data_IF_666153997696
#
_entry.id   IF_666153997696
#
_cell.length_a   1.000
_cell.length_b   1.000
_cell.length_c   1.000
_cell.angle_alpha   90.00
_cell.angle_beta   90.00
_cell.angle_gamma   90.00
#
_symmetry.space_group_name_H-M   'P 1'
#
loop_
_entity.id
_entity.type
_entity.pdbx_description
1 polymer ?
#
# COMPACT_ATOMS: atom_id res chain seq x y z
N UNK A 1 11.27 -9.74 0.01
CA UNK A 1 11.02 -8.51 1.19
C UNK A 1 10.15 -7.20 0.74
N UNK A 2 9.93 -6.84 1.34
CA UNK A 2 8.81 -5.47 1.24
C UNK A 2 9.34 -4.22 2.26
N UNK A 3 8.78 -3.66 2.04
CA UNK A 3 9.01 -2.38 2.68
C UNK A 3 7.68 -1.54 3.36
N UNK A 4 7.70 -0.81 4.70
CA UNK A 4 6.43 -0.29 4.77
C UNK A 4 6.99 1.16 5.14
N UNK A 5 6.41 2.34 4.55
CA UNK A 5 6.70 3.32 4.62
C UNK A 5 6.64 3.71 5.89
N UNK A 6 7.37 4.87 6.51
CA UNK A 6 7.07 5.52 7.92
C UNK A 6 5.95 5.95 7.76
N UNK A 7 5.07 5.76 8.58
CA UNK A 7 3.44 6.00 9.32
C UNK A 7 3.56 6.01 10.76
N UNK A 8 4.85 6.46 11.57
CA UNK A 8 5.09 6.73 12.90
C UNK A 8 4.80 5.58 13.66
N UNK A 9 4.92 3.87 13.25
CA UNK A 9 4.94 2.82 14.27
C UNK A 9 6.17 2.09 14.50
N UNK A 10 7.20 2.42 13.53
CA UNK A 10 8.33 2.10 13.21
C UNK A 10 9.60 3.04 13.58
N UNK A 11 9.35 4.30 13.79
CA UNK A 11 10.59 5.18 13.53
C UNK A 11 10.87 5.70 12.33
N UNK A 12 11.55 6.50 12.06
CA UNK A 12 11.74 7.75 10.73
C UNK A 12 12.39 7.24 9.62
N UNK A 13 12.69 5.91 9.59
CA UNK A 13 13.16 5.26 8.21
C UNK A 13 11.82 4.59 7.78
N UNK A 14 10.76 3.95 8.59
CA UNK A 14 9.92 2.73 8.18
C UNK A 14 10.69 1.81 8.33
N UNK A 15 10.23 0.27 7.97
CA UNK A 15 10.88 -1.14 8.17
C UNK A 15 10.68 -2.17 7.11
N UNK A 16 11.50 -2.58 6.69
CA UNK A 16 11.63 -4.02 6.21
C UNK A 16 10.89 -5.04 6.32
N UNK A 17 10.35 -6.13 5.83
CA UNK A 17 9.80 -7.39 6.36
C UNK A 17 10.17 -8.35 5.28
N UNK A 18 10.38 -9.30 5.97
CA UNK A 18 10.35 -10.69 5.40
C UNK A 18 9.07 -11.50 4.87
N UNK A 19 8.92 -12.06 3.60
CA UNK A 19 7.06 -12.66 3.76
C UNK A 19 8.44 -14.01 4.30
N UNK A 20 7.28 -15.00 4.31
CA UNK A 20 7.91 -16.55 4.57
C UNK A 20 8.72 -16.94 3.90
N UNK A 21 9.14 -18.01 4.06
CA UNK A 21 9.50 -19.11 2.71
C UNK A 21 8.81 -19.41 1.49
N UNK A 22 9.04 -19.65 0.64
CA UNK A 22 7.78 -19.72 -0.89
C UNK A 22 7.14 -18.87 -1.06
N UNK A 23 6.69 -17.18 -0.50
CA UNK A 23 6.22 -16.47 -0.59
C UNK A 23 7.11 -14.93 -1.54
N UNK A 24 6.17 -14.00 -2.05
CA UNK A 24 6.22 -12.53 -2.13
C UNK A 24 4.76 -11.64 -1.88
N UNK A 25 5.87 -10.41 -1.92
CA UNK A 25 4.95 -9.76 -1.56
C UNK A 25 4.02 -9.18 -2.82
N UNK A 26 2.77 -9.55 -2.76
CA UNK A 26 1.94 -8.79 -3.89
C UNK A 26 0.98 -7.27 -3.19
N UNK A 27 2.00 -6.60 -3.99
CA UNK A 27 1.32 -4.86 -3.60
C UNK A 27 -0.23 -4.90 -4.27
N UNK A 28 -1.12 -5.79 -4.64
CA UNK A 28 -2.27 -5.68 -5.20
C UNK A 28 -3.32 -6.07 -3.63
N UNK A 29 -2.75 -7.08 -3.04
CA UNK A 29 -3.37 -7.29 -1.43
C UNK A 29 -2.85 -6.99 -0.13
N UNK A 30 -1.39 -6.11 -0.78
CA UNK A 30 -0.85 -5.49 1.04
C UNK A 30 -0.63 -6.78 1.69
N UNK A 31 -0.47 -7.85 0.85
CA UNK A 31 0.07 -9.41 1.74
C UNK A 31 1.25 -9.91 1.38
N UNK A 32 1.90 -11.26 1.46
CA UNK A 32 2.57 -11.94 0.81
C UNK A 32 1.67 -12.92 0.10
N UNK A 33 1.62 -13.42 -0.74
CA UNK A 33 1.45 -14.41 -1.77
C UNK A 33 2.19 -15.55 -1.72
N UNK A 34 1.61 -16.53 -2.64
CA UNK A 34 2.76 -17.76 -3.51
C UNK A 34 3.66 -16.94 -4.45
N UNK A 35 4.85 -17.74 -4.99
CA UNK A 35 5.47 -16.97 -5.68
C UNK A 35 4.44 -17.13 -7.24
N UNK A 36 4.51 -18.13 -7.32
CA UNK A 36 3.60 -18.00 -8.70
C UNK A 36 2.65 -17.70 -8.72
N UNK A 37 1.77 -16.74 -7.79
CA UNK A 37 0.80 -15.80 -8.05
C UNK A 37 0.88 -14.58 -8.04
N UNK A 38 2.55 -14.24 -7.97
CA UNK A 38 2.72 -13.11 -8.18
C UNK A 38 3.74 -12.81 -9.15
N UNK A 39 3.01 -11.78 -10.40
CA UNK A 39 3.93 -11.09 -10.93
C UNK A 39 4.80 -10.11 -10.61
N UNK A 40 6.17 -10.22 -9.93
CA UNK A 40 6.63 -9.37 -9.41
C UNK A 40 7.33 -7.88 -10.43
N UNK A 41 7.53 -8.18 -11.60
CA UNK A 41 7.51 -7.01 -12.59
C UNK A 41 6.53 -6.20 -12.83
N UNK A 42 5.31 -6.53 -12.93
CA UNK A 42 4.29 -5.61 -12.43
C UNK A 42 4.79 -4.50 -11.02
N UNK A 43 4.85 -5.08 -9.97
CA UNK A 43 4.45 -3.70 -8.67
C UNK A 43 4.46 -2.40 -8.71
N UNK A 44 5.26 -1.80 -9.58
CA UNK A 44 5.75 -0.36 -9.90
C UNK A 44 4.11 -0.06 -10.37
N UNK A 45 3.81 -0.88 -11.25
CA UNK A 45 2.41 -0.34 -11.79
C UNK A 45 1.01 -0.03 -10.71
N UNK A 46 1.45 -0.87 -9.44
CA UNK A 46 0.55 -1.27 -8.46
C UNK A 46 0.88 -0.34 -6.92
N UNK A 47 1.73 0.41 -7.24
CA UNK A 47 2.33 1.58 -6.30
C UNK A 47 1.28 2.73 -6.04
N UNK A 48 0.46 2.85 -7.00
CA UNK A 48 -0.72 3.81 -6.82
C UNK A 48 -1.12 3.54 -5.56
N UNK A 49 -1.46 1.95 -5.45
CA UNK A 49 -2.50 1.59 -4.36
C UNK A 49 -1.82 1.67 -3.20
N UNK A 50 -0.83 2.06 -2.55
CA UNK A 50 0.08 2.41 -1.56
C UNK A 50 -0.35 4.29 -0.93
N UNK A 51 -1.08 4.98 -2.11
CA UNK A 51 -1.68 6.26 -1.64
C UNK A 51 -3.30 6.31 -1.63
N UNK A 52 -3.74 4.50 -2.08
CA UNK A 52 -5.57 4.34 -2.03
C UNK A 52 -5.52 3.76 -0.45
N UNK A 53 -6.46 5.25 -0.02
CA UNK A 53 -7.37 4.82 1.51
C UNK A 53 -8.28 3.94 1.49
N UNK A 54 -8.78 3.34 0.36
CA UNK A 54 -9.77 2.27 0.84
C UNK A 54 -9.10 0.78 0.36
N UNK A 55 -8.05 0.84 -0.16
CA UNK A 55 -6.92 -0.44 -0.36
C UNK A 55 -5.79 -0.80 0.81
N UNK A 56 -5.23 0.39 0.49
CA UNK A 56 -3.91 -0.21 1.80
C UNK A 56 -4.39 0.26 3.28
N UNK A 57 -4.30 -1.33 3.59
CA UNK A 57 -4.85 -1.53 5.12
C UNK A 57 -4.19 -1.09 5.79
N UNK A 58 -2.89 -0.76 6.32
CA UNK A 58 -1.92 0.32 6.78
C UNK A 58 -2.64 2.03 7.20
N UNK A 59 -3.14 2.37 6.28
CA UNK A 59 -4.01 3.83 6.76
C UNK A 59 -5.08 4.02 7.63
N UNK A 60 -5.50 4.89 8.08
CA UNK A 60 -6.33 4.90 9.20
C UNK A 60 -7.72 4.57 8.26
N UNK A 61 -8.40 4.13 8.24
CA UNK A 61 -10.42 4.61 7.39
C UNK A 61 -10.82 5.65 7.41
N UNK A 62 -10.52 6.27 6.24
CA UNK A 62 -10.83 7.54 5.79
C UNK A 62 -12.64 7.48 6.13
N UNK A 63 -13.31 8.21 6.52
CA UNK A 63 -14.64 9.10 6.42
C UNK A 63 -15.49 9.57 4.84
N UNK A 64 -16.22 8.87 4.23
CA UNK A 64 -16.24 9.44 2.60
C UNK A 64 -16.30 10.64 2.30
N UNK A 65 -16.63 11.76 3.18
CA UNK A 65 -16.33 13.11 3.10
C UNK A 65 -15.37 13.76 2.91
N UNK A 66 -14.45 12.43 3.47
CA UNK A 66 -12.94 13.26 3.05
C UNK A 66 -11.97 12.82 1.88
N UNK A 67 -12.65 12.03 1.08
CA UNK A 67 -12.23 11.48 -0.43
C UNK A 67 -12.54 11.94 -1.16
N UNK A 68 -11.64 11.56 -2.34
CA UNK A 68 -11.80 12.34 -3.93
C UNK A 68 -11.43 10.93 -4.86
N UNK A 69 -12.60 10.53 -5.65
CA UNK A 69 -12.38 9.72 -6.72
C UNK A 69 -11.59 10.47 -7.99
N UNK A 70 -10.40 9.47 -8.21
CA UNK A 70 -9.94 10.31 -9.77
C UNK A 70 -9.62 8.83 -10.69
N UNK A 71 -9.86 9.94 -11.71
CA UNK A 71 -9.09 8.43 -12.50
C UNK A 71 -8.28 7.27 -13.01
N UNK A 72 -7.06 7.42 -11.69
CA UNK A 72 -6.19 6.51 -11.21
C UNK A 72 -6.29 6.31 -9.90
N UNK A 73 -7.51 6.20 -9.21
CA UNK A 73 -7.64 5.59 -7.40
C UNK A 73 -8.20 6.76 -6.66
N UNK A 74 -8.69 6.19 -5.87
CA UNK A 74 -9.37 7.37 -4.18
C UNK A 74 -8.24 7.90 -3.95
N UNK A 75 -8.48 9.40 -3.63
CA UNK A 75 -7.37 9.87 -2.23
C UNK A 75 -7.98 10.28 -1.46
N UNK A 76 -6.96 10.66 -0.35
CA UNK A 76 -7.39 11.66 0.40
C UNK A 76 -7.70 13.02 -0.26
N UNK A 77 -8.93 13.64 0.04
CA UNK A 77 -9.11 15.48 -0.35
C UNK A 77 -8.09 16.47 0.64
N UNK A 78 -7.35 16.86 -0.67
CA UNK A 78 -6.43 17.92 -0.28
C UNK A 78 -7.15 18.75 0.85
N UNK A 79 -7.12 19.13 1.93
CA UNK A 79 -7.41 20.08 2.40
C UNK A 79 -6.96 21.33 2.92
N UNK A 80 -6.88 22.48 1.92
CA UNK A 80 -6.01 23.50 1.29
C UNK A 80 -6.50 24.54 2.04
N UNK A 81 -6.14 24.54 3.47
CA UNK A 81 -6.03 26.14 3.87
C UNK A 81 -5.31 27.34 3.90
#
# INVERSE_FOLDING_TARGET
AYHVCHDGREGHQGASFLCTNGTLFDQTKFACDWWYNVDCSKAIEHYKLNADPLKNPYVPKPKPEELQEEPHGVYYRKSYD
#
